data_IF_141199060408
#
_entry.id   IF_141199060408
#
_cell.length_a   1.000
_cell.length_b   1.000
_cell.length_c   1.000
_cell.angle_alpha   90.00
_cell.angle_beta   90.00
_cell.angle_gamma   90.00
#
_symmetry.space_group_name_H-M   'P 1'
#
loop_
_entity.id
_entity.type
_entity.pdbx_description
1 polymer ?
#
# COMPACT_ATOMS: atom_id res chain seq x y z
N UNK A 1 -26.36 -91.32 1.98
CA UNK A 1 -26.63 -90.26 2.36
C UNK A 1 -25.27 -89.32 1.83
N UNK A 2 -24.72 -89.13 0.51
CA UNK A 2 -23.41 -88.45 0.65
C UNK A 2 -23.67 -87.13 -0.02
N UNK A 3 -23.30 -86.43 0.76
CA UNK A 3 -23.35 -84.77 0.56
C UNK A 3 -21.92 -84.25 -0.06
N UNK A 4 -22.11 -83.82 -1.42
CA UNK A 4 -21.53 -83.40 -2.57
C UNK A 4 -21.28 -81.78 -2.01
N UNK A 5 -20.01 -81.40 -1.90
CA UNK A 5 -19.84 -79.65 -1.64
C UNK A 5 -18.88 -79.24 -2.31
N UNK A 6 -19.41 -78.53 -3.25
CA UNK A 6 -18.73 -77.62 -4.54
C UNK A 6 -17.34 -76.90 -3.91
N UNK A 7 -16.17 -77.08 -4.70
CA UNK A 7 -15.38 -76.26 -4.09
C UNK A 7 -15.15 -75.31 -5.58
N UNK A 8 -15.54 -73.66 -5.39
CA UNK A 8 -15.30 -72.83 -5.55
C UNK A 8 -14.13 -71.98 -5.68
N UNK A 9 -13.55 -72.13 -6.93
CA UNK A 9 -12.66 -71.80 -7.51
C UNK A 9 -12.44 -70.52 -8.15
N UNK A 10 -11.74 -69.47 -7.22
CA UNK A 10 -11.65 -68.00 -7.02
C UNK A 10 -10.75 -67.82 -7.98
N UNK A 11 -11.09 -67.95 -9.37
CA UNK A 11 -9.89 -67.10 -10.41
C UNK A 11 -10.07 -65.64 -10.83
N UNK A 12 -9.30 -65.16 -9.20
CA UNK A 12 -9.08 -63.79 -9.55
C UNK A 12 -8.31 -63.13 -10.57
N UNK A 13 -8.96 -62.54 -11.71
CA UNK A 13 -8.73 -62.19 -12.72
C UNK A 13 -7.60 -60.91 -12.40
N UNK A 14 -6.63 -60.93 -12.50
CA UNK A 14 -5.23 -59.49 -12.75
C UNK A 14 -5.99 -58.60 -13.99
N UNK A 15 -5.88 -57.13 -12.89
CA UNK A 15 -6.49 -56.22 -14.02
C UNK A 15 -5.13 -56.04 -14.77
N UNK A 16 -5.45 -55.94 -16.39
CA UNK A 16 -4.65 -55.42 -17.17
C UNK A 16 -3.47 -54.20 -16.71
N UNK A 17 -2.41 -54.27 -16.93
CA UNK A 17 -1.32 -53.85 -16.25
C UNK A 17 -1.61 -52.07 -17.67
N UNK A 18 -2.15 -51.18 -16.81
CA UNK A 18 -1.89 -50.18 -18.01
C UNK A 18 -0.73 -49.95 -18.55
N UNK A 19 -0.77 -49.51 -19.82
CA UNK A 19 0.16 -49.45 -20.51
C UNK A 19 1.23 -48.27 -19.99
N UNK A 20 2.62 -48.43 -19.58
CA UNK A 20 3.22 -47.55 -19.23
C UNK A 20 3.94 -46.67 -19.94
N UNK A 21 3.39 -45.37 -19.98
CA UNK A 21 4.41 -44.22 -21.17
C UNK A 21 5.47 -44.52 -21.22
N UNK A 22 5.98 -44.43 -22.66
CA UNK A 22 7.10 -44.89 -22.80
C UNK A 22 7.85 -43.25 -21.91
N UNK A 23 9.24 -43.56 -21.34
CA UNK A 23 10.11 -42.80 -20.06
C UNK A 23 9.26 -42.42 -19.10
N UNK A 24 7.98 -42.88 -18.74
CA UNK A 24 7.87 -42.79 -17.14
C UNK A 24 8.79 -43.23 -16.35
N UNK A 25 9.65 -44.78 -16.92
CA UNK A 25 10.54 -45.20 -16.20
C UNK A 25 11.77 -44.72 -15.41
N UNK A 26 12.16 -44.01 -16.70
CA UNK A 26 13.68 -43.07 -16.39
C UNK A 26 13.56 -41.79 -15.51
N UNK A 27 11.88 -41.62 -15.10
CA UNK A 27 12.01 -40.23 -14.17
C UNK A 27 12.63 -40.69 -12.67
N UNK A 28 13.30 -39.63 -12.07
CA UNK A 28 14.11 -39.63 -10.97
C UNK A 28 12.17 -39.66 -9.99
N UNK A 29 12.87 -40.25 -8.47
CA UNK A 29 11.60 -40.31 -7.83
C UNK A 29 11.29 -39.11 -6.78
N UNK A 30 12.40 -38.38 -7.00
CA UNK A 30 12.43 -36.98 -6.35
C UNK A 30 12.20 -36.07 -7.63
N UNK A 31 11.70 -34.88 -7.81
CA UNK A 31 11.56 -33.91 -9.05
C UNK A 31 13.01 -32.49 -8.15
N UNK A 32 13.47 -32.61 -9.36
CA UNK A 32 15.15 -32.06 -9.34
C UNK A 32 14.68 -30.22 -10.30
N UNK A 33 14.20 -29.80 -9.07
CA UNK A 33 13.54 -28.46 -10.18
C UNK A 33 14.49 -26.81 -10.90
N UNK A 34 15.86 -27.49 -10.71
CA UNK A 34 17.20 -26.45 -10.91
C UNK A 34 17.61 -26.37 -11.83
N UNK A 35 17.62 -28.11 -12.73
CA UNK A 35 17.93 -27.99 -14.19
C UNK A 35 16.76 -27.57 -14.93
N UNK A 36 15.90 -28.15 -15.24
CA UNK A 36 14.57 -27.49 -15.44
C UNK A 36 14.56 -25.85 -15.16
N UNK A 37 14.96 -25.06 -14.12
CA UNK A 37 15.22 -23.97 -14.17
C UNK A 37 15.99 -23.34 -15.43
N UNK A 38 17.15 -23.79 -14.96
CA UNK A 38 17.81 -23.39 -15.46
C UNK A 38 18.25 -23.14 -17.02
N UNK A 39 17.58 -24.63 -17.76
CA UNK A 39 17.44 -24.47 -19.38
C UNK A 39 16.29 -24.11 -19.85
N UNK A 40 14.87 -23.94 -19.24
CA UNK A 40 13.66 -23.25 -19.68
C UNK A 40 13.30 -22.21 -19.63
N UNK A 41 13.90 -21.34 -18.43
CA UNK A 41 13.59 -20.19 -18.26
C UNK A 41 14.29 -19.14 -19.31
N UNK A 42 15.81 -19.03 -19.87
CA UNK A 42 16.49 -18.64 -20.61
C UNK A 42 16.15 -18.71 -22.08
N UNK A 43 15.42 -20.43 -22.05
CA UNK A 43 15.09 -20.50 -23.66
C UNK A 43 13.83 -20.00 -23.77
N UNK A 44 12.81 -19.36 -22.43
CA UNK A 44 11.74 -19.06 -23.25
C UNK A 44 11.63 -17.50 -23.44
N UNK A 45 12.49 -16.86 -22.67
CA UNK A 45 13.40 -15.30 -22.92
C UNK A 45 13.68 -15.06 -23.95
N UNK A 46 14.26 -15.91 -24.60
CA UNK A 46 15.08 -16.28 -26.15
C UNK A 46 14.11 -16.46 -26.93
N UNK A 47 13.24 -17.26 -26.89
CA UNK A 47 11.76 -17.58 -27.89
C UNK A 47 10.99 -16.20 -27.72
N UNK A 48 10.89 -15.02 -26.82
CA UNK A 48 9.69 -14.20 -26.49
C UNK A 48 8.72 -14.43 -26.21
N UNK A 49 9.12 -15.99 -25.61
CA UNK A 49 7.12 -16.71 -25.32
C UNK A 49 6.36 -15.91 -24.40
N UNK A 50 6.80 -14.51 -23.94
CA UNK A 50 6.18 -13.92 -22.82
C UNK A 50 6.05 -12.57 -23.37
N UNK A 51 6.87 -11.96 -24.50
CA UNK A 51 6.48 -10.80 -25.03
C UNK A 51 5.35 -10.52 -25.80
N UNK A 52 4.85 -9.18 -25.94
CA UNK A 52 2.96 -9.08 -26.53
C UNK A 52 2.84 -9.63 -27.99
N UNK A 53 2.13 -9.64 -28.89
CA UNK A 53 2.08 -10.03 -30.05
C UNK A 53 2.06 -11.70 -30.26
N UNK A 54 1.99 -11.74 -31.77
CA UNK A 54 1.13 -13.18 -31.86
C UNK A 54 2.82 -13.84 -31.91
N UNK A 55 2.76 -14.99 -31.32
CA UNK A 55 4.17 -15.67 -30.86
C UNK A 55 5.17 -14.34 -30.70
N UNK A 56 5.28 -13.76 -30.22
CA UNK A 56 6.38 -13.35 -29.55
C UNK A 56 7.06 -12.18 -31.19
N UNK A 57 6.34 -12.02 -31.81
CA UNK A 57 6.77 -11.50 -32.45
C UNK A 57 6.70 -9.71 -32.76
N UNK A 58 5.63 -9.45 -31.46
CA UNK A 58 5.23 -7.94 -30.73
C UNK A 58 4.13 -7.52 -32.11
N UNK A 59 3.82 -7.94 -33.08
CA UNK A 59 2.96 -7.56 -33.92
C UNK A 59 1.65 -8.33 -33.67
N UNK A 60 0.37 -7.04 -33.45
CA UNK A 60 -0.79 -7.41 -33.42
C UNK A 60 -1.66 -8.27 -34.60
N UNK A 61 -2.12 -9.78 -34.34
CA UNK A 61 -2.93 -9.95 -35.19
C UNK A 61 -4.52 -9.13 -35.53
N UNK A 62 -4.96 -8.72 -36.80
CA UNK A 62 -5.83 -8.07 -37.03
C UNK A 62 -7.39 -9.35 -36.20
N UNK A 63 -7.92 -8.95 -35.96
CA UNK A 63 -9.11 -9.42 -35.13
C UNK A 63 -8.75 -10.43 -33.89
N UNK A 64 -7.78 -10.09 -33.63
CA UNK A 64 -7.04 -10.87 -32.46
C UNK A 64 -7.26 -10.60 -30.93
N UNK A 65 -8.12 -11.29 -30.31
CA UNK A 65 -8.88 -11.06 -28.59
C UNK A 65 -7.48 -10.60 -27.87
N UNK A 66 -6.92 -9.35 -26.99
CA UNK A 66 -6.61 -8.69 -26.42
C UNK A 66 -6.32 -9.34 -25.19
N UNK A 67 -5.46 -9.71 -24.31
CA UNK A 67 -5.63 -10.27 -22.96
C UNK A 67 -4.31 -9.51 -22.17
N UNK A 68 -4.62 -8.55 -21.03
CA UNK A 68 -3.79 -8.08 -20.72
C UNK A 68 -3.57 -8.15 -18.97
N UNK A 69 -2.67 -8.17 -18.27
CA UNK A 69 -3.14 -7.92 -17.10
C UNK A 69 -1.52 -7.62 -16.31
N UNK A 70 -1.81 -7.04 -15.38
CA UNK A 70 -0.50 -6.15 -14.68
C UNK A 70 -0.40 -6.57 -13.57
N UNK A 71 1.15 -7.18 -13.40
CA UNK A 71 1.35 -7.55 -12.18
C UNK A 71 0.97 -6.45 -10.61
N UNK A 72 0.59 -6.78 -9.42
CA UNK A 72 1.04 -5.71 -8.54
C UNK A 72 2.28 -5.88 -8.52
N UNK A 73 3.22 -4.53 -8.35
CA UNK A 73 4.40 -4.72 -8.31
C UNK A 73 4.92 -4.97 -6.83
N UNK A 74 5.59 -6.08 -6.68
CA UNK A 74 6.33 -6.22 -5.53
C UNK A 74 7.15 -5.26 -4.64
N UNK A 75 7.04 -5.03 -3.49
CA UNK A 75 7.91 -4.05 -2.70
C UNK A 75 9.48 -4.61 -2.47
N UNK A 76 10.63 -3.52 -2.84
CA UNK A 76 11.84 -3.87 -2.72
C UNK A 76 12.37 -3.59 -1.41
N UNK A 77 11.37 -4.29 -0.32
CA UNK A 77 11.81 -4.50 1.03
C UNK A 77 12.46 -5.70 1.57
N UNK A 78 12.28 -6.88 0.43
CA UNK A 78 13.36 -8.28 0.70
C UNK A 78 13.16 -9.06 -0.35
N UNK A 79 12.61 -10.50 -0.01
CA UNK A 79 12.37 -11.76 -0.96
C UNK A 79 10.76 -11.41 -1.24
N UNK A 80 10.55 -12.46 -2.39
CA UNK A 80 9.04 -12.69 -2.43
C UNK A 80 9.03 -14.07 -1.49
N UNK A 81 7.64 -14.07 -1.06
CA UNK A 81 7.25 -15.30 0.11
C UNK A 81 6.12 -16.19 -0.96
N UNK A 82 5.45 -16.97 -0.03
CA UNK A 82 4.62 -17.47 -0.98
C UNK A 82 3.33 -16.85 -1.29
N UNK A 83 2.75 -16.28 -0.57
CA UNK A 83 1.61 -15.22 -1.24
C UNK A 83 1.60 -14.60 -3.03
N UNK A 84 3.21 -13.97 -2.81
CA UNK A 84 3.43 -13.35 -4.00
C UNK A 84 3.68 -14.57 -4.70
N UNK A 85 4.17 -15.83 -4.92
CA UNK A 85 4.25 -17.20 -5.37
C UNK A 85 2.88 -17.59 -6.20
N UNK A 86 1.65 -17.39 -4.94
CA UNK A 86 0.40 -18.12 -5.42
C UNK A 86 -0.05 -17.32 -6.67
N UNK A 87 -0.13 -15.56 -6.00
CA UNK A 87 -0.69 -14.60 -6.83
C UNK A 87 -0.13 -14.95 -8.32
N UNK A 88 1.38 -14.96 -8.28
CA UNK A 88 1.52 -14.88 -9.98
C UNK A 88 1.72 -16.10 -10.57
N UNK A 89 1.29 -17.27 -10.08
CA UNK A 89 1.10 -18.37 -10.82
C UNK A 89 -0.60 -18.45 -10.66
N UNK A 90 -1.63 -17.47 -9.86
CA UNK A 90 -2.71 -17.71 -10.93
C UNK A 90 -2.79 -16.37 -11.82
N UNK A 91 -2.15 -15.41 -12.21
CA UNK A 91 -1.79 -14.32 -13.24
C UNK A 91 -0.90 -15.21 -14.49
N UNK A 92 0.10 -15.80 -14.06
CA UNK A 92 0.62 -16.92 -15.21
C UNK A 92 -0.82 -17.70 -15.89
N UNK A 93 -1.02 -18.43 -14.66
CA UNK A 93 -2.49 -19.56 -15.50
C UNK A 93 -3.24 -18.60 -16.34
N UNK A 94 -3.35 -17.84 -15.81
CA UNK A 94 -4.41 -17.02 -17.17
C UNK A 94 -4.22 -16.25 -18.10
N UNK A 95 -2.67 -16.05 -17.92
CA UNK A 95 -1.71 -15.56 -19.30
C UNK A 95 -1.64 -16.69 -20.15
N UNK A 96 -1.36 -17.45 -19.79
CA UNK A 96 -1.33 -18.87 -20.50
C UNK A 96 -2.38 -19.29 -21.10
N UNK A 97 -3.71 -19.79 -20.84
CA UNK A 97 -4.95 -20.01 -20.67
C UNK A 97 -5.18 -18.84 -22.16
N UNK A 98 -5.48 -17.61 -21.89
CA UNK A 98 -5.10 -17.01 -23.23
C UNK A 98 -4.62 -16.88 -24.31
N UNK A 99 -3.49 -17.27 -24.21
CA UNK A 99 -2.20 -17.67 -24.92
C UNK A 99 -2.59 -18.98 -25.82
N UNK A 100 -3.24 -19.65 -25.21
CA UNK A 100 -3.35 -21.01 -25.76
C UNK A 100 -4.84 -21.01 -26.82
N UNK A 101 -5.54 -20.16 -26.12
CA UNK A 101 -6.60 -19.41 -27.16
C UNK A 101 -6.57 -18.41 -28.16
N UNK A 102 -5.35 -18.25 -28.60
CA UNK A 102 -4.90 -17.24 -29.62
C UNK A 102 -4.91 -15.83 -29.17
N UNK A 103 -5.00 -15.24 -28.17
CA UNK A 103 -5.07 -14.12 -27.73
C UNK A 103 -3.71 -13.25 -27.94
N UNK A 104 -3.31 -12.11 -28.58
CA UNK A 104 -2.39 -11.42 -27.67
C UNK A 104 -2.33 -11.13 -26.54
N UNK A 105 -1.80 -11.47 -25.84
CA UNK A 105 -1.10 -11.29 -24.19
C UNK A 105 -0.59 -11.02 -24.01
N UNK A 106 -0.59 -9.73 -22.75
CA UNK A 106 0.81 -9.26 -22.38
C UNK A 106 0.64 -9.20 -20.80
N UNK A 107 1.56 -9.52 -20.02
CA UNK A 107 1.77 -9.77 -18.80
C UNK A 107 2.79 -8.37 -17.85
N UNK A 108 2.78 -7.53 -17.86
CA UNK A 108 3.85 -6.66 -17.22
C UNK A 108 4.12 -6.83 -15.61
N UNK A 109 5.50 -7.02 -16.23
CA UNK A 109 6.70 -7.18 -14.59
C UNK A 109 6.62 -5.87 -14.42
N UNK A 110 6.80 -5.89 -12.56
CA UNK A 110 7.72 -4.85 -11.94
C UNK A 110 7.64 -4.89 -11.03
N UNK A 111 8.47 -3.70 -10.06
CA UNK A 111 9.09 -4.05 -8.79
C UNK A 111 8.54 -2.02 -7.57
N UNK A 112 7.78 -2.32 -6.48
CA UNK A 112 7.48 -1.07 -6.12
C UNK A 112 9.17 -0.77 -5.25
N UNK A 113 9.00 0.76 -5.38
CA UNK A 113 10.12 1.19 -4.31
C UNK A 113 9.76 1.67 -2.84
N UNK A 114 8.19 1.27 -2.46
CA UNK A 114 7.82 0.99 -1.51
C UNK A 114 8.27 2.00 -0.12
N UNK A 115 8.57 3.37 -0.37
CA UNK A 115 8.63 4.26 0.11
C UNK A 115 9.97 4.19 1.62
N UNK A 116 8.80 4.34 2.35
CA UNK A 116 9.05 4.97 3.71
C UNK A 116 9.72 3.23 4.73
N UNK A 117 9.16 2.08 4.16
CA UNK A 117 9.43 0.74 4.48
C UNK A 117 10.97 0.57 3.77
N UNK A 118 11.02 0.65 2.76
CA UNK A 118 12.62 0.56 1.94
C UNK A 118 13.41 1.29 2.98
N UNK A 119 13.22 2.59 3.00
CA UNK A 119 14.45 3.37 3.81
C UNK A 119 14.29 2.86 5.29
N UNK A 120 13.56 2.19 6.07
CA UNK A 120 13.63 1.50 7.52
C UNK A 120 14.46 0.43 7.38
N UNK A 121 14.68 -0.18 6.07
CA UNK A 121 15.32 -1.47 5.99
C UNK A 121 16.53 -1.04 5.63
N UNK A 122 16.88 0.06 5.11
CA UNK A 122 18.15 0.32 4.85
C UNK A 122 19.19 1.03 6.02
N UNK A 123 17.55 2.00 7.14
CA UNK A 123 18.30 2.42 8.01
C UNK A 123 18.79 1.41 9.52
N UNK A 124 18.14 0.20 9.31
CA UNK A 124 18.23 -1.01 10.00
C UNK A 124 19.98 -1.66 9.71
N UNK A 125 19.95 -1.66 8.29
CA UNK A 125 21.06 -1.96 7.85
C UNK A 125 22.49 -1.23 8.05
N UNK A 126 23.00 0.06 8.42
CA UNK A 126 23.33 1.10 8.51
C UNK A 126 23.39 1.31 10.47
N UNK A 127 22.40 0.74 11.28
CA UNK A 127 22.31 0.90 12.34
C UNK A 127 23.36 -0.28 13.14
N UNK A 128 22.94 -1.39 12.56
CA UNK A 128 23.91 -2.74 12.50
C UNK A 128 25.63 -2.62 12.23
N UNK A 129 25.47 -1.40 11.49
CA UNK A 129 27.14 -0.79 11.33
C UNK A 129 27.15 0.43 12.20
N UNK A 130 26.55 1.02 12.98
CA UNK A 130 26.63 1.88 14.11
C UNK A 130 26.52 3.31 13.30
N UNK A 131 25.86 3.28 12.35
CA UNK A 131 25.36 4.60 11.36
C UNK A 131 24.48 4.84 11.21
N UNK A 132 24.53 6.67 11.86
CA UNK A 132 22.64 6.92 11.57
C UNK A 132 22.59 7.68 9.93
N UNK A 133 21.14 7.44 9.72
CA UNK A 133 21.19 8.32 7.95
C UNK A 133 21.21 9.64 8.18
N UNK A 134 20.91 10.08 9.71
CA UNK A 134 21.98 12.06 9.72
C UNK A 134 22.94 12.37 10.00
N UNK A 135 24.29 11.26 9.88
CA UNK A 135 25.30 11.18 9.58
C UNK A 135 25.73 11.29 8.65
N UNK A 136 25.08 10.37 7.44
CA UNK A 136 25.29 10.27 6.12
C UNK A 136 24.99 11.89 5.52
N UNK A 137 23.86 12.37 5.76
CA UNK A 137 23.13 13.13 4.84
C UNK A 137 22.20 12.57 3.82
N UNK A 138 21.44 13.37 3.16
CA UNK A 138 20.88 13.18 2.24
C UNK A 138 21.17 12.24 1.37
N UNK A 139 22.14 12.94 0.35
CA UNK A 139 22.78 12.43 -0.89
C UNK A 139 22.74 10.88 -0.51
N UNK A 140 24.39 10.74 0.50
CA UNK A 140 25.15 9.36 0.65
C UNK A 140 23.85 8.38 1.33
N UNK A 141 22.70 8.71 2.13
CA UNK A 141 21.79 8.11 2.21
C UNK A 141 20.90 7.47 1.38
N UNK A 142 20.36 8.56 0.16
CA UNK A 142 20.12 8.35 -0.92
C UNK A 142 20.54 7.20 -1.87
N UNK A 143 21.55 7.20 -2.06
CA UNK A 143 22.62 6.16 -2.61
C UNK A 143 23.01 4.92 -2.24
N UNK A 144 22.89 5.18 -1.01
CA UNK A 144 22.38 3.63 0.23
C UNK A 144 20.92 2.72 -0.14
N UNK A 145 19.64 3.50 -0.55
CA UNK A 145 18.58 3.73 -0.89
C UNK A 145 18.63 2.63 -2.06
N UNK A 146 19.31 3.26 -3.42
CA UNK A 146 19.22 2.86 -4.68
C UNK A 146 20.80 1.51 -5.00
N UNK A 147 21.26 1.55 -4.47
CA UNK A 147 22.08 0.02 -3.67
C UNK A 147 21.09 -0.85 -3.39
N UNK A 148 20.79 -0.69 -2.25
CA UNK A 148 19.70 -1.60 -1.97
C UNK A 148 17.99 -2.11 -2.81
N UNK A 149 17.95 -1.20 -3.62
CA UNK A 149 17.11 -1.18 -4.61
C UNK A 149 17.66 -2.44 -6.31
N UNK A 150 18.81 -2.26 -5.89
CA UNK A 150 19.03 -3.13 -6.82
C UNK A 150 19.62 -4.27 -6.84
N UNK A 151 19.97 -4.36 -5.38
CA UNK A 151 19.89 -5.72 -4.84
C UNK A 151 18.79 -6.87 -4.63
N UNK A 152 17.61 -5.80 -3.73
CA UNK A 152 16.22 -6.61 -3.50
C UNK A 152 15.23 -6.66 -5.13
N UNK A 153 15.63 -5.50 -5.86
CA UNK A 153 14.99 -5.88 -6.96
C UNK A 153 15.61 -6.90 -8.11
N UNK A 154 16.77 -7.52 -8.18
CA UNK A 154 17.53 -8.09 -9.16
C UNK A 154 17.39 -9.59 -8.05
N UNK A 155 17.00 -9.70 -6.94
CA UNK A 155 16.41 -10.94 -6.31
C UNK A 155 15.47 -11.08 -6.14
N UNK A 156 13.93 -10.66 -6.59
CA UNK A 156 13.09 -10.78 -6.51
C UNK A 156 12.33 -10.45 -8.28
N UNK A 157 13.15 -10.39 -9.21
CA UNK A 157 13.19 -10.62 -10.53
C UNK A 157 13.77 -12.16 -10.88
N UNK A 158 14.89 -12.13 -10.23
CA UNK A 158 15.46 -13.82 -10.50
C UNK A 158 14.61 -14.82 -9.80
N UNK A 159 13.49 -14.78 -8.73
CA UNK A 159 12.82 -15.38 -7.87
C UNK A 159 11.83 -15.79 -9.02
N UNK A 160 11.16 -14.67 -9.77
CA UNK A 160 10.18 -14.69 -10.78
C UNK A 160 10.54 -15.51 -11.98
N UNK A 161 11.68 -15.32 -12.41
CA UNK A 161 12.30 -16.20 -13.84
C UNK A 161 12.24 -17.73 -12.81
N UNK A 162 12.52 -18.16 -11.78
CA UNK A 162 12.87 -19.23 -11.41
C UNK A 162 11.30 -19.97 -11.39
N UNK A 163 10.60 -19.39 -10.91
CA UNK A 163 9.00 -19.63 -10.94
C UNK A 163 8.49 -19.84 -12.07
N UNK A 164 9.27 -19.57 -13.24
CA UNK A 164 8.62 -19.82 -14.76
C UNK A 164 7.68 -18.65 -15.20
N UNK A 165 7.56 -17.60 -14.59
CA UNK A 165 6.50 -16.25 -14.87
C UNK A 165 6.79 -16.02 -16.41
N UNK A 166 5.60 -15.86 -16.64
CA UNK A 166 5.97 -15.55 -18.45
C UNK A 166 5.55 -14.18 -18.65
N UNK A 167 6.07 -13.25 -17.93
CA UNK A 167 5.80 -11.83 -18.27
C UNK A 167 6.85 -11.22 -19.54
N UNK A 168 6.31 -10.25 -20.01
CA UNK A 168 6.81 -9.34 -20.57
C UNK A 168 8.44 -8.56 -20.24
N UNK A 169 9.41 -9.27 -20.17
CA UNK A 169 10.72 -9.18 -19.31
C UNK A 169 10.85 -7.50 -20.34
N UNK A 170 10.75 -7.17 -21.33
CA UNK A 170 11.15 -5.71 -22.31
C UNK A 170 9.73 -4.52 -21.82
N UNK A 171 9.30 -4.89 -20.66
CA UNK A 171 8.24 -4.18 -20.18
C UNK A 171 8.53 -3.64 -18.66
N UNK A 172 9.47 -4.65 -18.31
CA UNK A 172 9.61 -4.06 -16.67
C UNK A 172 9.93 -2.75 -16.38
N UNK A 173 9.46 -2.52 -14.95
CA UNK A 173 9.36 -1.23 -14.92
C UNK A 173 9.72 -1.31 -13.06
N UNK A 174 10.05 -0.15 -12.92
CA UNK A 174 10.07 0.41 -11.62
C UNK A 174 9.12 1.71 -11.24
N UNK A 175 8.78 1.52 -9.97
CA UNK A 175 7.59 2.85 -10.03
C UNK A 175 8.56 4.05 -10.09
N UNK A 176 9.87 4.16 -9.55
CA UNK A 176 10.17 5.20 -9.98
C UNK A 176 11.29 5.43 -11.13
N UNK A 177 11.05 4.71 -12.24
CA UNK A 177 12.20 5.14 -13.01
C UNK A 177 11.59 6.51 -13.87
N UNK A 178 12.87 7.34 -14.14
CA UNK A 178 12.19 8.25 -14.88
C UNK A 178 10.98 8.73 -15.99
N UNK A 179 10.59 7.78 -16.56
CA UNK A 179 9.63 7.67 -17.69
C UNK A 179 8.04 7.79 -16.37
N UNK A 180 8.14 7.35 -15.58
CA UNK A 180 7.33 6.99 -14.67
C UNK A 180 7.10 8.35 -13.76
N UNK A 181 8.18 8.97 -13.13
CA UNK A 181 8.32 9.85 -12.56
C UNK A 181 7.92 10.94 -13.19
N UNK A 182 8.13 10.76 -14.28
CA UNK A 182 7.37 12.24 -15.47
C UNK A 182 5.87 12.42 -15.59
N UNK A 183 5.39 10.94 -16.13
CA UNK A 183 4.26 11.06 -15.77
C UNK A 183 3.17 11.15 -14.98
N UNK A 184 4.04 10.96 -13.45
CA UNK A 184 3.53 11.54 -11.92
C UNK A 184 3.10 13.11 -12.05
N UNK A 185 4.48 13.59 -12.39
CA UNK A 185 4.40 14.86 -12.26
C UNK A 185 3.73 15.66 -13.29
N UNK A 186 3.55 15.28 -14.29
CA UNK A 186 2.32 15.59 -15.39
C UNK A 186 1.26 15.39 -14.74
N UNK A 187 0.87 13.82 -14.62
CA UNK A 187 -0.57 14.07 -13.83
C UNK A 187 -0.66 15.01 -12.47
N UNK A 188 -0.18 15.13 -11.61
CA UNK A 188 0.00 16.30 -10.58
C UNK A 188 -0.30 17.56 -11.23
N UNK A 189 0.24 17.97 -12.17
CA UNK A 189 0.33 19.32 -12.62
C UNK A 189 -1.38 19.13 -13.49
N UNK A 190 -1.75 18.51 -13.98
CA UNK A 190 -3.29 18.55 -14.83
C UNK A 190 -4.40 18.47 -13.69
N UNK A 191 -4.29 17.61 -12.56
CA UNK A 191 -5.28 18.16 -11.81
C UNK A 191 -4.88 19.30 -10.97
N UNK A 192 -3.76 20.07 -10.16
CA UNK A 192 -3.69 21.17 -10.01
C UNK A 192 -4.35 21.99 -11.29
N UNK A 193 -4.47 22.36 -12.27
CA UNK A 193 -4.85 23.27 -13.43
C UNK A 193 -6.34 22.68 -13.34
N UNK A 194 -6.79 21.71 -13.21
CA UNK A 194 -8.22 21.25 -13.24
C UNK A 194 -9.22 21.92 -11.81
N UNK A 195 -8.30 21.87 -11.08
CA UNK A 195 -8.75 22.45 -9.76
C UNK A 195 -9.00 21.34 -8.84
N UNK A 196 -8.57 20.17 -9.16
CA UNK A 196 -8.61 18.83 -8.00
C UNK A 196 -7.98 19.07 -7.20
N UNK A 197 -6.68 19.38 -6.66
CA UNK A 197 -5.86 19.50 -6.18
C UNK A 197 -5.81 20.92 -5.89
N UNK A 198 -5.07 21.30 -4.66
CA UNK A 198 -4.86 22.87 -4.41
C UNK A 198 -3.37 22.37 -2.53
N UNK A 199 -2.88 23.67 -2.83
CA UNK A 199 -2.26 23.32 -1.55
C UNK A 199 -2.32 24.47 -0.29
N UNK A 200 -2.84 23.52 0.72
CA UNK A 200 -3.62 24.56 2.11
C UNK A 200 -2.58 23.86 3.27
N UNK A 201 -3.15 23.89 4.31
CA UNK A 201 -2.29 23.57 5.45
C UNK A 201 -3.72 22.41 5.57
N UNK A 202 -3.54 21.00 6.37
CA UNK A 202 -4.54 20.57 7.19
C UNK A 202 -3.91 19.78 8.45
N UNK A 203 -4.35 18.80 9.10
CA UNK A 203 -3.97 18.03 10.24
C UNK A 203 -4.09 17.03 9.48
N UNK A 204 -2.60 16.43 10.28
CA UNK A 204 -2.15 15.17 9.86
C UNK A 204 -1.45 14.74 11.19
N UNK A 205 -1.97 13.10 10.93
CA UNK A 205 -0.78 12.08 11.81
C UNK A 205 0.57 12.04 11.67
N UNK A 206 1.08 12.16 12.60
CA UNK A 206 2.61 13.00 13.04
C UNK A 206 3.31 11.86 13.79
N UNK A 207 4.38 10.75 13.25
CA UNK A 207 5.01 10.10 14.26
C UNK A 207 6.41 10.59 14.58
N UNK A 208 6.95 11.08 15.71
CA UNK A 208 7.58 11.74 15.78
C UNK A 208 9.19 10.89 16.37
N UNK A 209 9.12 9.95 15.76
CA UNK A 209 10.29 8.79 16.08
C UNK A 209 10.55 8.71 14.45
N UNK A 210 9.88 8.40 13.56
CA UNK A 210 10.08 8.82 12.31
C UNK A 210 10.31 9.88 11.44
N UNK A 211 9.56 11.07 12.04
CA UNK A 211 9.35 12.32 11.75
C UNK A 211 8.86 12.57 10.55
N UNK A 212 7.94 11.81 10.37
CA UNK A 212 6.81 11.98 9.19
C UNK A 212 5.25 11.91 9.68
N UNK A 213 4.59 12.02 8.63
CA UNK A 213 3.12 12.35 8.58
C UNK A 213 2.95 10.49 7.90
N UNK A 214 2.28 9.94 8.38
CA UNK A 214 1.43 8.98 8.61
C UNK A 214 0.54 8.25 8.05
N UNK A 215 -0.21 7.49 7.34
CA UNK A 215 -1.43 7.40 6.76
C UNK A 215 -2.40 7.73 8.06
N UNK A 216 -4.11 8.04 7.76
CA UNK A 216 -5.14 7.43 8.91
C UNK A 216 -4.88 5.85 8.91
N UNK A 217 -4.81 5.07 7.94
CA UNK A 217 -4.57 3.31 7.91
C UNK A 217 -3.58 2.63 8.86
N UNK A 218 -2.93 3.78 9.30
CA UNK A 218 -1.62 2.91 10.42
C UNK A 218 -1.88 3.71 11.46
N UNK A 219 -2.56 4.24 12.16
CA UNK A 219 -3.61 4.70 13.07
C UNK A 219 -3.81 4.26 14.03
N UNK A 220 -3.49 3.51 14.64
CA UNK A 220 -4.33 2.51 15.56
C UNK A 220 -5.28 3.56 17.01
N UNK A 221 -6.34 2.99 17.09
CA UNK A 221 -6.66 3.97 18.22
C UNK A 221 -7.07 3.22 19.24
N UNK A 222 -6.18 3.89 20.71
CA UNK A 222 -6.44 3.09 22.02
C UNK A 222 -7.00 4.10 22.60
N UNK A 223 -8.26 3.24 23.98
CA UNK A 223 -9.18 3.79 24.88
C UNK A 223 -7.93 3.96 26.10
N UNK A 224 -8.10 4.76 26.14
CA UNK A 224 -7.04 5.56 27.39
C UNK A 224 -7.84 5.82 28.78
N UNK A 225 -7.84 5.74 30.01
CA UNK A 225 -8.14 6.76 30.88
C UNK A 225 -7.71 8.11 30.91
N UNK A 226 -8.43 9.38 30.86
CA UNK A 226 -7.87 10.80 30.77
C UNK A 226 -8.58 11.18 31.76
N UNK A 227 -8.33 12.52 31.40
CA UNK A 227 -9.24 14.00 32.14
C UNK A 227 -9.98 15.13 31.53
N UNK A 228 -10.96 15.33 31.39
CA UNK A 228 -11.69 16.53 30.56
C UNK A 228 -11.35 17.60 31.54
N UNK A 229 -10.64 18.73 31.20
CA UNK A 229 -9.78 20.23 31.38
C UNK A 229 -11.14 21.40 30.98
N UNK A 230 -11.94 21.80 31.70
CA UNK A 230 -12.52 22.98 31.69
C UNK A 230 -11.79 24.19 31.75
N UNK A 231 -11.71 24.77 30.84
CA UNK A 231 -10.52 26.18 30.65
C UNK A 231 -11.43 26.98 30.94
N UNK A 232 -11.62 28.46 31.19
CA UNK A 232 -12.11 29.78 30.99
C UNK A 232 -11.38 30.81 30.01
N UNK A 233 -12.23 31.11 29.05
CA UNK A 233 -11.91 32.28 28.28
C UNK A 233 -12.46 33.26 28.32
N UNK A 234 -11.95 34.34 28.96
CA UNK A 234 -12.56 35.25 29.55
C UNK A 234 -13.01 36.34 28.04
N UNK A 235 -14.32 37.11 28.31
CA UNK A 235 -14.43 37.87 26.90
C UNK A 235 -13.13 39.08 27.53
N UNK A 236 -12.77 40.11 26.36
CA UNK A 236 -11.64 41.13 25.95
C UNK A 236 -12.29 42.21 26.09
N UNK A 237 -13.80 42.30 26.33
CA UNK A 237 -14.32 43.34 26.64
C UNK A 237 -15.60 43.74 28.20
N UNK A 238 -15.23 42.53 28.65
CA UNK A 238 -16.08 42.42 29.59
C UNK A 238 -17.20 41.06 29.55
N UNK A 239 -17.66 40.92 31.10
CA UNK A 239 -18.90 39.81 31.07
C UNK A 239 -20.01 40.20 30.40
N UNK A 240 -20.16 39.28 29.53
CA UNK A 240 -21.26 39.30 28.55
C UNK A 240 -22.69 38.79 29.15
N UNK A 241 -23.69 38.63 28.66
CA UNK A 241 -24.80 38.44 29.14
C UNK A 241 -25.43 36.95 28.33
N UNK A 242 -25.64 36.07 28.93
CA UNK A 242 -26.04 34.52 28.20
C UNK A 242 -27.61 34.76 27.61
N UNK A 243 -28.08 33.68 26.96
CA UNK A 243 -29.34 33.61 26.26
C UNK A 243 -30.30 33.67 27.06
N UNK A 244 -30.25 33.28 28.39
CA UNK A 244 -30.85 33.00 29.67
C UNK A 244 -30.97 34.33 30.58
N UNK A 245 -30.20 35.53 30.16
CA UNK A 245 -30.58 36.62 30.57
C UNK A 245 -29.10 36.51 32.08
N UNK A 246 -28.37 35.42 32.45
CA UNK A 246 -27.53 35.17 33.19
C UNK A 246 -26.11 36.01 32.79
N UNK A 247 -25.31 35.94 34.48
CA UNK A 247 -23.84 37.00 33.27
C UNK A 247 -22.79 36.26 33.24
N UNK A 248 -22.29 35.94 31.82
CA UNK A 248 -20.79 35.00 31.78
C UNK A 248 -20.02 35.58 31.50
N UNK A 249 -18.62 35.15 32.70
CA UNK A 249 -17.54 35.76 32.36
C UNK A 249 -16.18 35.48 30.96
N UNK A 250 -16.77 34.44 30.58
CA UNK A 250 -16.19 34.33 29.25
C UNK A 250 -16.62 32.76 28.31
N UNK A 251 -15.97 32.09 27.85
CA UNK A 251 -16.61 30.84 27.66
C UNK A 251 -15.61 29.69 27.64
N UNK A 252 -16.10 28.89 28.25
CA UNK A 252 -16.19 27.42 28.96
C UNK A 252 -15.59 26.07 27.61
N UNK A 253 -14.47 26.27 27.60
CA UNK A 253 -13.84 25.20 27.13
C UNK A 253 -13.57 23.58 27.34
N UNK A 254 -13.90 22.51 26.86
CA UNK A 254 -13.94 20.95 27.80
C UNK A 254 -12.59 20.47 26.49
N UNK A 255 -11.33 20.16 27.08
CA UNK A 255 -10.52 19.46 25.98
C UNK A 255 -9.69 18.22 26.88
N UNK A 256 -9.68 17.33 26.47
CA UNK A 256 -8.80 16.14 26.74
C UNK A 256 -6.93 16.43 26.78
N UNK A 257 -6.80 17.58 25.84
CA UNK A 257 -5.42 18.13 25.83
C UNK A 257 -5.62 19.17 25.87
N UNK A 258 -5.51 19.63 27.27
CA UNK A 258 -4.82 21.58 27.29
C UNK A 258 -3.72 21.92 26.79
N UNK A 259 -2.66 21.31 26.68
CA UNK A 259 -1.16 21.75 25.96
C UNK A 259 -1.87 22.39 24.54
N UNK A 260 -2.73 21.67 23.80
CA UNK A 260 -2.93 22.26 22.71
C UNK A 260 -3.76 23.64 22.70
N UNK A 261 -4.15 24.30 23.82
CA UNK A 261 -4.97 25.33 23.36
C UNK A 261 -3.72 27.15 23.19
N UNK A 262 -2.42 26.82 23.49
CA UNK A 262 -1.70 27.75 23.15
C UNK A 262 -1.86 28.52 21.66
N UNK A 263 -1.77 27.05 20.87
CA UNK A 263 -2.10 27.40 19.24
C UNK A 263 -3.38 27.96 19.25
N UNK A 264 -4.72 27.73 19.90
CA UNK A 264 -5.72 28.44 19.30
C UNK A 264 -5.88 29.56 18.67
N UNK A 265 -6.64 29.61 17.71
CA UNK A 265 -6.93 30.55 16.49
C UNK A 265 -8.06 31.36 16.62
N UNK A 266 -9.10 30.60 17.10
CA UNK A 266 -10.35 30.96 17.28
C UNK A 266 -11.20 30.14 18.17
N UNK A 267 -12.50 30.59 18.86
CA UNK A 267 -13.55 29.46 19.60
C UNK A 267 -14.28 29.43 18.00
N UNK A 268 -15.05 28.23 18.40
CA UNK A 268 -16.39 27.80 16.96
C UNK A 268 -17.33 27.78 17.52
N UNK A 269 -18.55 27.94 17.30
CA UNK A 269 -20.19 27.70 17.50
C UNK A 269 -20.77 27.69 16.46
N UNK A 270 -21.59 26.32 16.71
CA UNK A 270 -22.40 26.46 15.74
C UNK A 270 -23.52 27.38 14.95
N UNK A 271 -23.49 28.09 14.01
CA UNK A 271 -24.58 29.22 13.47
C UNK A 271 -25.97 29.15 14.12
N UNK A 272 -26.23 27.89 14.18
CA UNK A 272 -28.06 27.97 14.98
C UNK A 272 -28.03 27.49 16.22
N UNK A 273 -26.85 27.58 17.40
CA UNK A 273 -27.32 27.32 18.46
C UNK A 273 -27.16 28.84 19.20
N UNK A 274 -28.64 28.84 19.54
CA UNK A 274 -29.44 30.09 20.37
C UNK A 274 -28.61 30.41 21.14
N UNK A 275 -27.70 29.84 21.75
CA UNK A 275 -27.29 29.78 23.40
C UNK A 275 -26.06 30.77 23.13
N UNK A 276 -24.93 30.88 21.70
CA UNK A 276 -23.92 31.68 21.61
C UNK A 276 -24.13 32.21 20.59
N UNK A 277 -25.00 32.36 19.83
CA UNK A 277 -25.27 33.03 18.12
C UNK A 277 -24.71 34.66 18.30
N UNK A 278 -25.31 35.07 19.89
CA UNK A 278 -25.34 36.71 20.22
C UNK A 278 -24.08 36.68 20.99
N UNK A 279 -22.98 36.08 20.49
CA UNK A 279 -21.24 36.07 20.76
C UNK A 279 -20.35 36.04 19.77
N UNK A 280 -21.15 35.88 18.35
CA UNK A 280 -20.39 35.49 16.76
C UNK A 280 -19.97 36.96 16.78
N UNK A 281 -18.52 36.78 16.79
CA UNK A 281 -17.79 38.41 16.52
C UNK A 281 -17.18 38.88 17.66
N UNK A 282 -17.26 38.58 18.44
CA UNK A 282 -16.90 38.75 19.94
C UNK A 282 -15.26 38.35 20.07
N UNK A 283 -14.89 38.63 21.09
CA UNK A 283 -13.66 37.95 21.23
C UNK A 283 -13.09 37.86 22.46
N UNK A 284 -12.30 36.86 22.75
CA UNK A 284 -11.77 36.53 23.97
C UNK A 284 -10.60 36.33 24.08
N UNK A 285 -9.59 36.73 25.53
CA UNK A 285 -8.74 36.62 25.86
C UNK A 285 -7.83 35.28 25.90
N UNK A 286 -7.24 34.39 25.39
CA UNK A 286 -6.65 33.15 25.50
C UNK A 286 -5.63 33.09 26.63
N UNK A 287 -6.31 32.11 27.76
CA UNK A 287 -5.30 31.96 29.07
C UNK A 287 -3.87 31.93 28.51
N UNK A 288 -3.12 31.93 29.58
CA UNK A 288 -1.74 32.22 29.29
C UNK A 288 -0.94 32.86 27.94
N UNK A 289 -1.65 32.95 27.24
CA UNK A 289 -0.99 33.87 26.29
C UNK A 289 -1.70 34.99 25.92
N UNK A 290 -0.66 36.09 26.26
CA UNK A 290 -1.21 37.26 25.86
C UNK A 290 -1.90 37.63 24.13
N UNK A 291 -2.92 36.89 24.32
CA UNK A 291 -3.91 37.16 22.86
C UNK A 291 -4.95 36.99 22.73
N UNK A 292 -5.66 37.33 22.21
CA UNK A 292 -6.91 37.59 21.63
C UNK A 292 -7.29 36.93 20.36
N UNK A 293 -8.32 36.10 20.79
CA UNK A 293 -8.94 35.46 19.72
C UNK A 293 -10.76 35.50 19.13
N UNK A 294 -10.96 35.55 17.79
CA UNK A 294 -12.40 35.42 17.94
C UNK A 294 -13.33 34.28 18.37
N UNK A 295 -14.56 34.74 18.59
CA UNK A 295 -15.58 33.58 18.37
C UNK A 295 -15.80 33.63 16.79
N UNK A 296 -16.11 32.36 16.23
CA UNK A 296 -16.35 32.66 14.96
C UNK A 296 -17.84 31.81 14.57
N UNK A 297 -18.48 31.02 13.90
CA UNK A 297 -19.71 30.24 13.48
C UNK A 297 -18.95 29.28 12.29
N UNK A 298 -19.44 27.79 12.52
CA UNK A 298 -19.20 26.82 11.79
C UNK A 298 -19.50 25.81 11.64
N UNK A 299 -20.70 25.10 10.66
CA UNK A 299 -21.76 24.07 10.93
C UNK A 299 -20.74 22.82 11.57
N UNK A 300 -19.35 22.74 11.16
CA UNK A 300 -19.04 21.59 11.83
C UNK A 300 -18.88 21.56 13.52
N UNK A 301 -18.96 22.54 14.22
CA UNK A 301 -19.22 21.79 15.87
C UNK A 301 -20.62 20.95 15.83
N UNK A 302 -20.53 20.24 16.30
CA UNK A 302 -21.75 19.73 17.27
C UNK A 302 -22.35 20.53 18.42
N UNK A 303 -23.83 21.18 18.46
CA UNK A 303 -24.48 21.26 19.06
C UNK A 303 -24.90 20.51 20.69
N UNK A 304 -24.79 19.52 20.38
CA UNK A 304 -24.70 18.14 21.56
C UNK A 304 -23.66 18.60 22.13
N UNK A 305 -22.38 19.20 22.30
CA UNK A 305 -21.11 19.52 22.84
C UNK A 305 -20.94 20.54 23.48
N UNK A 306 -21.64 21.39 22.79
CA UNK A 306 -21.52 22.80 22.84
C UNK A 306 -21.92 23.38 24.11
#
# INVERSE_FOLDING_TARGET
>A
MTELTPTMTDTASTPPATPIQPGLQSLSKSFEPAALEAHWGPEWEKRGYGVAGYRGTQQPVAGQPAFAIQLPPPNVTGTLHMGHAFNQTIMDSLTRYHRMLGANTVWIPGTDHAGIATQIVVERQLQDQGVSRHDLGRTAFVEKVWEWKEKSGNTITSQMRRMGDTVDWSREYFTMDDKLSKTVTETFVQLYEQGLIYRGKRLVNWDPVLQSAVSDLEVESEERNGFMWHILYPFSDGPQTAADGTPMAGMHIATTRPETMLADGALCVHPEDERYQHLIGKMVDLPLCNRKIPIIADDFVDRAFG
#
